data_IF_307418528962
#
_entry.id   IF_307418528962
#
_cell.length_a   1.000
_cell.length_b   1.000
_cell.length_c   1.000
_cell.angle_alpha   90.00
_cell.angle_beta   90.00
_cell.angle_gamma   90.00
#
_symmetry.space_group_name_H-M   'P 1'
#
loop_
_entity.id
_entity.type
_entity.pdbx_description
1 polymer ?
#
# COMPACT_ATOMS: atom_id res chain seq x y z
N UNK A 1 12.97 34.73 -16.53
CA UNK A 1 12.28 33.59 -15.80
C UNK A 1 10.83 33.48 -16.68
N UNK A 2 10.79 32.94 -17.35
CA UNK A 2 9.64 32.50 -18.20
C UNK A 2 9.08 31.13 -17.62
N UNK A 3 7.92 31.85 -17.22
CA UNK A 3 7.01 30.84 -16.89
C UNK A 3 6.36 29.89 -17.60
N UNK A 4 7.06 28.71 -17.03
CA UNK A 4 6.76 27.92 -18.36
C UNK A 4 5.16 27.07 -18.13
N UNK A 5 4.54 27.98 -19.21
CA UNK A 5 2.85 27.67 -19.25
C UNK A 5 2.93 26.32 -19.15
N UNK A 6 2.21 25.89 -18.92
CA UNK A 6 1.58 23.86 -18.31
C UNK A 6 0.57 23.95 -19.03
N UNK A 7 0.70 24.07 -20.95
CA UNK A 7 0.13 22.97 -21.15
C UNK A 7 -0.61 21.61 -21.10
N UNK A 8 -1.33 21.89 -20.17
CA UNK A 8 -2.09 20.22 -20.18
C UNK A 8 -3.24 20.26 -21.11
N UNK A 9 -3.07 18.86 -22.18
CA UNK A 9 -4.03 18.64 -22.72
C UNK A 9 -5.25 18.89 -22.24
N UNK A 10 -6.12 19.99 -22.53
CA UNK A 10 -7.37 20.09 -21.91
C UNK A 10 -8.16 18.67 -22.25
N UNK A 11 -8.64 18.78 -21.06
CA UNK A 11 -9.87 17.20 -20.86
C UNK A 11 -11.02 17.37 -21.81
N UNK A 12 -11.02 16.65 -23.06
CA UNK A 12 -11.84 16.83 -24.17
C UNK A 12 -13.59 16.93 -23.43
N UNK A 13 -13.65 16.30 -22.38
CA UNK A 13 -15.20 16.02 -21.78
C UNK A 13 -15.29 16.83 -20.48
N UNK A 14 -16.70 17.48 -20.11
CA UNK A 14 -17.02 17.81 -18.79
C UNK A 14 -16.63 16.46 -17.69
N UNK A 15 -17.30 15.22 -17.97
CA UNK A 15 -16.78 13.80 -17.94
C UNK A 15 -15.63 13.62 -16.55
N UNK A 16 -14.57 13.82 -18.05
CA UNK A 16 -13.15 13.42 -17.95
C UNK A 16 -12.54 14.51 -16.91
N UNK A 17 -13.05 15.95 -16.92
CA UNK A 17 -12.72 16.62 -15.57
C UNK A 17 -12.93 16.03 -14.20
N UNK A 18 -14.32 15.34 -14.30
CA UNK A 18 -14.48 15.35 -12.72
C UNK A 18 -13.83 14.09 -12.73
N UNK A 19 -13.28 12.96 -13.32
CA UNK A 19 -12.99 12.05 -13.11
C UNK A 19 -11.42 12.23 -12.65
N UNK A 20 -10.91 12.71 -13.44
CA UNK A 20 -9.02 13.31 -13.15
C UNK A 20 -9.46 14.11 -11.84
N UNK A 21 -10.82 15.27 -11.44
CA UNK A 21 -10.36 15.68 -9.67
C UNK A 21 -10.83 14.83 -9.05
N UNK A 22 -11.75 13.74 -9.56
CA UNK A 22 -12.04 12.65 -8.41
C UNK A 22 -10.88 12.07 -8.30
N UNK A 23 -10.14 11.53 -9.26
CA UNK A 23 -9.09 10.78 -8.85
C UNK A 23 -7.87 11.74 -8.04
N UNK A 24 -8.01 12.51 -8.40
CA UNK A 24 -6.71 13.52 -7.80
C UNK A 24 -7.18 13.56 -6.22
N UNK A 25 -8.22 13.90 -6.11
CA UNK A 25 -9.36 13.95 -4.87
C UNK A 25 -8.87 12.95 -4.02
N UNK A 26 -8.93 11.67 -4.47
CA UNK A 26 -8.87 9.91 -3.85
C UNK A 26 -7.38 10.29 -3.45
N UNK A 27 -6.34 10.61 -4.35
CA UNK A 27 -4.74 10.44 -4.18
C UNK A 27 -4.31 11.22 -2.68
N UNK A 28 -5.26 12.08 -3.02
CA UNK A 28 -5.00 13.25 -1.86
C UNK A 28 -5.72 12.80 -0.08
N UNK A 29 -7.29 11.88 -0.32
CA UNK A 29 -7.50 11.63 0.84
C UNK A 29 -7.27 10.58 1.67
N UNK A 30 -7.14 9.52 0.57
CA UNK A 30 -6.28 8.55 1.13
C UNK A 30 -5.28 8.22 2.09
N UNK A 31 -4.55 9.37 2.64
CA UNK A 31 -3.75 9.44 3.61
C UNK A 31 -4.34 10.38 5.09
N UNK A 32 -5.75 10.59 4.85
CA UNK A 32 -5.85 11.22 6.10
C UNK A 32 -7.51 10.97 6.02
N UNK A 33 -8.37 10.17 4.98
CA UNK A 33 -10.16 10.03 5.12
C UNK A 33 -10.46 8.50 4.56
N UNK A 34 -10.37 7.44 5.18
CA UNK A 34 -11.38 6.29 4.60
C UNK A 34 -12.42 6.99 3.49
N UNK A 35 -13.50 7.76 4.16
CA UNK A 35 -14.72 8.23 4.11
C UNK A 35 -14.77 8.59 2.72
N UNK A 36 -13.70 9.75 2.69
CA UNK A 36 -13.65 10.65 1.88
C UNK A 36 -13.00 9.85 0.43
N UNK A 37 -12.08 9.21 0.37
CA UNK A 37 -11.24 8.46 -0.48
C UNK A 37 -12.40 7.58 -1.08
N UNK A 38 -13.22 6.58 -0.64
CA UNK A 38 -14.10 5.93 -1.26
C UNK A 38 -14.98 6.73 -1.77
N UNK A 39 -16.04 7.66 -0.64
CA UNK A 39 -16.41 8.38 -1.79
C UNK A 39 -16.10 9.17 -3.30
N UNK A 40 -14.92 9.69 -3.21
CA UNK A 40 -14.27 9.98 -4.33
C UNK A 40 -13.67 8.71 -5.25
N UNK A 41 -13.65 7.84 -4.96
CA UNK A 41 -13.56 6.69 -6.19
C UNK A 41 -14.22 6.17 -6.34
N UNK A 42 -15.93 6.25 -5.65
CA UNK A 42 -17.28 6.13 -6.03
C UNK A 42 -17.73 6.84 -7.61
N UNK A 43 -17.69 8.33 -7.03
CA UNK A 43 -17.15 9.47 -7.97
C UNK A 43 -16.67 9.31 -9.26
N UNK A 44 -15.35 8.50 -9.49
CA UNK A 44 -14.36 8.48 -10.13
C UNK A 44 -14.82 7.17 -11.15
N UNK A 45 -15.21 6.11 -10.50
CA UNK A 45 -15.88 5.02 -11.35
C UNK A 45 -17.30 5.41 -11.68
N UNK A 46 -17.96 6.21 -11.47
CA UNK A 46 -19.15 6.80 -12.29
C UNK A 46 -18.74 7.73 -13.27
N UNK A 47 -17.54 8.22 -12.91
CA UNK A 47 -17.44 9.21 -14.33
C UNK A 47 -16.84 8.73 -15.40
N UNK A 48 -16.21 7.32 -15.37
CA UNK A 48 -15.65 6.17 -15.74
C UNK A 48 -16.51 5.35 -16.23
N UNK A 49 -17.28 5.10 -15.77
CA UNK A 49 -18.82 4.28 -16.50
C UNK A 49 -19.34 5.21 -17.52
N UNK A 50 -19.75 6.04 -17.25
CA UNK A 50 -20.27 7.23 -18.25
C UNK A 50 -19.42 7.37 -19.53
N UNK A 51 -18.11 7.82 -19.33
CA UNK A 51 -17.07 7.82 -20.36
C UNK A 51 -16.77 6.63 -21.44
N UNK A 52 -17.01 5.49 -20.49
CA UNK A 52 -16.88 4.40 -21.52
C UNK A 52 -17.88 4.09 -22.32
N UNK A 53 -19.44 4.38 -21.84
CA UNK A 53 -20.65 4.37 -22.52
C UNK A 53 -20.71 5.19 -23.29
N UNK A 54 -20.28 6.54 -23.14
CA UNK A 54 -20.64 8.09 -23.78
C UNK A 54 -19.67 7.75 -25.02
N UNK A 55 -18.63 7.45 -25.39
CA UNK A 55 -17.54 7.60 -26.09
C UNK A 55 -17.43 6.21 -26.68
N UNK A 56 -17.93 5.28 -26.44
CA UNK A 56 -18.06 3.66 -27.30
C UNK A 56 -16.88 2.90 -26.67
N UNK A 57 -16.13 3.34 -25.81
CA UNK A 57 -14.72 2.76 -25.06
C UNK A 57 -14.87 1.44 -24.61
N UNK A 58 -13.93 0.61 -25.08
CA UNK A 58 -13.58 -0.68 -24.92
C UNK A 58 -13.23 -0.71 -23.35
N UNK A 59 -13.07 -1.61 -22.66
CA UNK A 59 -12.29 -1.79 -21.24
C UNK A 59 -11.23 -2.05 -21.37
N UNK A 60 -10.29 -1.54 -20.64
CA UNK A 60 -8.52 -1.10 -20.77
C UNK A 60 -8.56 -1.22 -19.69
N UNK A 61 -7.57 -2.11 -19.45
CA UNK A 61 -6.62 -2.43 -17.75
C UNK A 61 -5.15 -3.11 -18.15
N UNK A 62 -4.41 -2.67 -17.30
CA UNK A 62 -3.11 -3.17 -17.15
C UNK A 62 -3.32 -4.72 -17.00
N UNK A 63 -2.03 -5.35 -17.35
CA UNK A 63 -2.28 -7.26 -17.74
C UNK A 63 -2.38 -7.47 -16.06
N UNK A 64 -1.84 -6.98 -15.30
CA UNK A 64 -1.74 -7.51 -13.51
C UNK A 64 -3.08 -7.24 -13.18
N UNK A 65 -3.77 -6.59 -13.37
CA UNK A 65 -5.26 -6.46 -13.19
C UNK A 65 -6.32 -7.87 -13.33
N UNK A 66 -6.21 -8.95 -13.95
CA UNK A 66 -6.71 -9.32 -14.71
C UNK A 66 -6.43 -11.24 -13.30
N UNK A 67 -5.22 -11.20 -12.79
CA UNK A 67 -5.01 -12.07 -11.73
C UNK A 67 -5.62 -11.73 -10.38
N UNK A 68 -5.52 -9.56 -10.03
CA UNK A 68 -6.51 -9.62 -9.54
C UNK A 68 -7.76 -9.80 -9.41
N UNK A 69 -8.37 -9.61 -10.42
CA UNK A 69 -10.11 -9.49 -10.84
C UNK A 69 -9.86 -10.91 -10.62
N UNK A 70 -9.47 -12.12 -10.87
CA UNK A 70 -9.42 -13.46 -10.42
C UNK A 70 -9.14 -13.69 -9.22
N UNK A 71 -8.41 -13.02 -8.51
CA UNK A 71 -8.55 -13.56 -6.55
C UNK A 71 -9.83 -12.47 -6.39
N UNK A 72 -10.11 -11.52 -6.86
CA UNK A 72 -11.55 -11.20 -6.27
C UNK A 72 -12.72 -12.26 -6.79
N UNK A 73 -12.52 -12.56 -7.57
CA UNK A 73 -13.87 -13.79 -7.71
C UNK A 73 -13.65 -15.05 -6.72
N UNK A 74 -12.30 -15.74 -6.60
CA UNK A 74 -12.03 -16.58 -5.97
C UNK A 74 -12.61 -16.29 -4.29
N UNK A 75 -12.57 -14.78 -3.73
CA UNK A 75 -12.94 -14.03 -2.93
C UNK A 75 -14.67 -14.24 -2.56
N UNK A 76 -14.86 -14.04 -3.59
CA UNK A 76 -16.87 -13.98 -3.57
C UNK A 76 -17.05 -15.84 -3.53
N UNK A 77 -15.94 -16.63 -4.13
CA UNK A 77 -16.37 -17.86 -3.68
C UNK A 77 -16.21 -18.43 -2.79
N UNK A 78 -15.36 -17.68 -2.04
CA UNK A 78 -14.37 -18.48 -0.84
C UNK A 78 -15.94 -17.80 0.19
N UNK A 79 -16.44 -16.31 -0.28
CA UNK A 79 -17.53 -15.95 0.64
C UNK A 79 -19.02 -16.56 0.75
N UNK A 80 -18.99 -17.17 -0.47
CA UNK A 80 -20.27 -18.12 -0.44
C UNK A 80 -19.93 -19.48 0.37
N UNK A 81 -18.89 -19.83 0.68
CA UNK A 81 -18.53 -21.77 0.95
C UNK A 81 -17.82 -21.40 2.70
N UNK A 82 -18.21 -19.90 3.06
CA UNK A 82 -17.76 -19.29 4.47
C UNK A 82 -18.42 -20.11 5.54
N UNK A 83 -17.43 -20.24 6.85
CA UNK A 83 -18.19 -21.02 8.11
C UNK A 83 -19.21 -19.96 8.50
N UNK A 84 -19.54 -18.51 7.87
CA UNK A 84 -20.47 -17.48 8.23
C UNK A 84 -20.70 -16.77 6.70
N UNK A 85 -21.73 -16.96 5.95
CA UNK A 85 -21.85 -16.40 4.65
C UNK A 85 -22.23 -15.09 4.83
N UNK A 86 -23.23 -14.70 5.52
CA UNK A 86 -23.14 -13.57 5.82
C UNK A 86 -22.61 -12.17 6.51
N UNK A 87 -21.76 -12.84 7.15
CA UNK A 87 -20.51 -12.04 7.78
C UNK A 87 -19.42 -11.54 6.75
N UNK A 88 -18.94 -12.89 5.82
CA UNK A 88 -17.92 -12.95 4.25
C UNK A 88 -18.03 -12.16 3.18
N UNK A 89 -19.98 -11.83 3.01
CA UNK A 89 -20.09 -11.45 1.79
C UNK A 89 -20.10 -9.70 2.28
N UNK A 90 -20.21 -9.45 3.22
CA UNK A 90 -20.06 -7.95 3.58
C UNK A 90 -18.69 -7.93 3.58
N UNK A 91 -17.88 -8.08 3.81
CA UNK A 91 -16.19 -7.79 3.80
C UNK A 91 -15.69 -8.06 2.56
N UNK A 92 -16.64 -9.03 1.35
CA UNK A 92 -16.35 -8.77 -0.32
C UNK A 92 -16.15 -7.22 -0.79
N UNK A 93 -17.17 -6.25 0.27
CA UNK A 93 -17.30 -4.75 -0.23
C UNK A 93 -15.95 -4.10 -0.65
N UNK A 94 -15.17 -4.66 0.16
CA UNK A 94 -13.19 -4.33 -0.81
C UNK A 94 -13.13 -4.68 -2.09
N UNK A 95 -13.36 -5.47 -2.30
CA UNK A 95 -13.40 -5.72 -3.98
C UNK A 95 -13.76 -4.65 -4.74
N UNK A 96 -14.53 -3.36 -4.25
CA UNK A 96 -14.59 -2.21 -5.09
C UNK A 96 -13.84 -1.71 -5.36
N UNK A 97 -12.42 -1.62 -3.86
CA UNK A 97 -11.27 -0.84 -4.56
C UNK A 97 -10.61 -1.53 -5.66
N UNK A 98 -10.88 -2.53 -6.23
CA UNK A 98 -9.90 -3.11 -7.18
C UNK A 98 -10.08 -2.19 -8.42
N UNK A 99 -11.74 -1.33 -8.66
CA UNK A 99 -11.60 -0.89 -9.39
C UNK A 99 -10.56 0.50 -9.72
N UNK A 100 -9.79 0.78 -8.41
CA UNK A 100 -9.11 1.66 -8.26
C UNK A 100 -8.24 1.82 -9.77
N UNK A 101 -7.50 0.48 -10.08
CA UNK A 101 -6.95 0.19 -11.30
C UNK A 101 -7.03 0.57 -12.56
N UNK A 102 -8.49 0.14 -13.12
CA UNK A 102 -8.80 0.86 -14.52
C UNK A 102 -9.11 2.33 -14.35
N UNK A 103 -10.06 2.78 -13.26
CA UNK A 103 -10.13 3.93 -13.13
C UNK A 103 -8.51 5.05 -13.62
N UNK A 104 -7.43 4.66 -12.65
CA UNK A 104 -6.33 5.33 -12.25
C UNK A 104 -5.61 5.04 -13.61
N UNK A 105 -5.72 4.18 -14.26
CA UNK A 105 -5.42 3.29 -15.79
C UNK A 105 -5.69 4.68 -17.00
N UNK A 106 -7.11 5.02 -16.83
CA UNK A 106 -7.65 5.87 -17.36
C UNK A 106 -7.88 7.61 -17.51
N UNK A 107 -8.02 7.67 -15.63
CA UNK A 107 -7.61 9.21 -15.72
C UNK A 107 -6.24 9.69 -15.86
N UNK A 108 -5.29 9.21 -15.23
CA UNK A 108 -3.96 9.23 -14.97
C UNK A 108 -2.66 9.11 -15.99
N UNK A 109 -3.53 9.52 -17.20
CA UNK A 109 -2.81 8.87 -18.78
C UNK A 109 -1.38 10.57 -18.79
N UNK A 110 -0.39 9.51 -19.18
CA UNK A 110 0.89 10.99 -19.07
C UNK A 110 0.99 11.45 -18.41
N UNK A 111 1.45 12.92 -18.39
CA UNK A 111 2.36 13.57 -17.64
C UNK A 111 1.26 13.51 -15.92
N UNK A 112 -0.38 13.35 -16.07
CA UNK A 112 -0.99 13.29 -15.00
C UNK A 112 -0.40 12.11 -14.02
N UNK A 113 0.27 11.18 -14.10
CA UNK A 113 0.54 9.77 -13.34
C UNK A 113 1.75 10.77 -12.58
N UNK A 114 2.39 11.90 -13.26
CA UNK A 114 3.75 12.21 -12.36
C UNK A 114 3.27 13.27 -11.77
N UNK A 115 2.01 13.75 -11.72
CA UNK A 115 1.69 14.99 -10.85
C UNK A 115 0.89 14.36 -9.36
N UNK A 116 -0.04 13.26 -10.04
CA UNK A 116 -0.36 12.19 -8.86
C UNK A 116 0.48 12.08 -7.65
N UNK A 117 1.94 11.42 -8.83
CA UNK A 117 2.61 10.94 -7.60
C UNK A 117 3.33 12.37 -6.78
N UNK A 118 3.61 13.47 -7.17
CA UNK A 118 3.43 14.76 -6.39
C UNK A 118 2.43 15.08 -5.44
N UNK A 119 1.75 14.70 -5.98
CA UNK A 119 0.65 14.95 -4.87
C UNK A 119 0.42 14.12 -3.82
N UNK A 120 0.84 12.49 -3.91
CA UNK A 120 1.05 11.64 -2.74
C UNK A 120 2.34 11.55 -2.01
N UNK A 121 3.13 12.02 -2.44
CA UNK A 121 4.59 12.26 -1.87
C UNK A 121 4.13 14.28 -0.72
N UNK A 122 3.43 15.00 -1.26
CA UNK A 122 2.96 15.83 -0.84
C UNK A 122 2.18 16.36 0.35
N UNK A 123 1.37 15.20 0.36
CA UNK A 123 -0.15 15.16 0.95
C UNK A 123 0.95 14.08 2.33
N UNK A 124 1.35 12.99 1.96
CA UNK A 124 2.50 12.32 2.75
C UNK A 124 3.61 13.16 3.85
N UNK A 125 4.20 13.85 3.12
CA UNK A 125 4.85 14.54 3.94
C UNK A 125 4.26 15.90 4.89
N UNK A 126 2.68 16.08 4.89
CA UNK A 126 1.80 17.06 5.53
C UNK A 126 1.76 16.33 6.02
N UNK A 127 1.17 15.09 6.17
CA UNK A 127 1.02 13.89 7.19
C UNK A 127 1.76 13.41 7.79
N UNK A 128 3.11 13.51 7.77
CA UNK A 128 4.43 13.27 8.27
C UNK A 128 4.39 13.97 9.36
N UNK A 129 4.30 15.49 8.85
CA UNK A 129 4.96 16.94 9.77
C UNK A 129 3.43 16.74 10.82
N UNK A 130 2.19 16.90 10.00
CA UNK A 130 1.41 16.31 11.47
C UNK A 130 1.80 15.18 12.58
N UNK A 131 2.04 14.31 12.14
CA UNK A 131 2.41 12.76 13.39
C UNK A 131 3.64 13.33 13.77
N UNK A 132 4.87 14.25 13.73
CA UNK A 132 5.95 14.83 14.45
C UNK A 132 5.55 15.58 15.06
N UNK A 133 4.65 16.85 14.85
CA UNK A 133 3.92 17.65 15.72
C UNK A 133 3.19 16.98 17.18
N UNK A 134 2.41 15.78 17.02
CA UNK A 134 1.46 14.80 17.46
C UNK A 134 2.59 14.17 19.03
N UNK A 135 3.58 13.75 18.39
CA UNK A 135 4.59 13.05 18.97
C UNK A 135 5.12 14.47 19.96
N UNK A 136 6.44 15.54 18.86
CA UNK A 136 7.16 16.33 19.61
C UNK A 136 6.77 17.66 20.75
N UNK A 137 5.23 17.98 20.33
CA UNK A 137 4.29 19.35 21.09
C UNK A 137 3.37 18.75 21.74
N UNK A 138 2.56 17.73 21.21
CA UNK A 138 1.59 17.45 21.82
C UNK A 138 1.12 16.35 22.87
N UNK A 139 2.62 16.09 22.77
CA UNK A 139 3.20 14.27 23.56
C UNK A 139 2.06 13.31 23.57
N UNK A 140 1.37 13.58 22.16
CA UNK A 140 0.40 12.59 22.69
C UNK A 140 0.83 10.71 22.47
N UNK A 141 2.06 10.45 22.74
CA UNK A 141 2.90 9.26 22.80
C UNK A 141 3.00 9.14 24.13
N UNK A 142 2.13 9.23 24.86
CA UNK A 142 2.18 8.72 26.48
C UNK A 142 2.32 7.40 26.81
N UNK A 143 2.27 6.35 26.82
CA UNK A 143 2.25 4.91 27.85
C UNK A 143 1.22 4.27 26.68
N UNK A 144 1.51 4.25 25.85
CA UNK A 144 0.52 3.62 24.73
C UNK A 144 -0.09 3.35 23.74
N UNK A 145 -0.67 5.00 23.23
CA UNK A 145 -0.98 6.16 22.11
C UNK A 145 0.15 6.22 21.20
N UNK A 146 0.23 5.17 20.46
CA UNK A 146 1.52 5.54 19.47
C UNK A 146 0.62 6.57 18.69
N UNK A 147 1.62 7.04 17.57
CA UNK A 147 1.60 8.21 16.61
C UNK A 147 0.58 7.04 15.70
N UNK A 148 -0.39 8.19 15.25
CA UNK A 148 -0.92 7.47 14.01
C UNK A 148 -1.32 8.82 13.25
N UNK A 149 -0.39 9.99 13.32
CA UNK A 149 -0.81 10.92 12.10
C UNK A 149 -2.28 11.56 12.09
N UNK A 150 -2.46 11.66 10.87
CA UNK A 150 -3.66 11.79 10.10
C UNK A 150 -4.62 10.37 10.09
N UNK A 151 -4.48 9.55 10.60
CA UNK A 151 -5.12 8.18 10.83
C UNK A 151 -5.67 7.84 12.01
N UNK A 152 -6.64 7.24 11.81
CA UNK A 152 -7.37 6.34 12.75
C UNK A 152 -6.32 5.21 13.67
N UNK A 153 -5.41 4.72 13.01
CA UNK A 153 -4.94 3.77 13.21
C UNK A 153 -3.26 3.82 13.13
N UNK A 154 -2.01 3.54 13.56
CA UNK A 154 -0.46 3.79 13.66
C UNK A 154 -0.44 2.33 13.10
N UNK A 155 -1.01 1.33 12.49
CA UNK A 155 -0.32 0.33 11.64
C UNK A 155 -0.84 0.77 10.59
N UNK A 156 -1.72 1.12 10.26
CA UNK A 156 -2.47 1.86 9.26
C UNK A 156 -1.25 3.06 8.18
N UNK A 157 -1.25 3.76 9.44
CA UNK A 157 -0.26 5.36 9.12
C UNK A 157 1.50 4.68 8.81
N UNK A 158 1.63 4.11 9.80
CA UNK A 158 3.13 3.40 9.30
C UNK A 158 3.09 2.58 7.98
N UNK A 159 2.20 2.13 7.62
CA UNK A 159 1.95 1.13 6.24
C UNK A 159 1.78 1.92 5.01
N UNK A 160 0.96 3.47 5.23
CA UNK A 160 0.89 4.56 4.27
C UNK A 160 2.52 5.23 3.95
N UNK A 161 3.14 5.89 5.12
CA UNK A 161 4.40 6.26 5.18
C UNK A 161 5.32 5.50 4.58
N UNK A 162 5.38 4.34 4.81
CA UNK A 162 6.33 3.40 4.33
C UNK A 162 6.40 2.82 2.39
N UNK A 163 4.71 3.01 2.04
CA UNK A 163 4.72 3.63 0.61
C UNK A 163 5.28 4.89 0.25
N UNK A 164 4.55 6.08 1.26
CA UNK A 164 5.14 7.47 0.48
C UNK A 164 6.71 7.53 0.40
N UNK A 165 7.26 6.52 1.39
CA UNK A 165 8.94 7.01 1.51
C UNK A 165 9.43 6.09 0.05
N UNK A 166 9.12 4.77 0.26
CA UNK A 166 9.29 3.77 -1.29
C UNK A 166 8.94 5.03 -2.72
N UNK A 167 7.87 5.51 -2.60
CA UNK A 167 7.74 6.53 -3.65
C UNK A 167 8.80 8.10 -4.15
N UNK A 168 8.57 8.30 -2.79
CA UNK A 168 9.68 9.81 -2.55
C UNK A 168 11.48 9.36 -2.75
N UNK A 169 11.58 8.25 -2.56
CA UNK A 169 12.74 7.42 -3.08
C UNK A 169 13.16 6.98 -4.52
N UNK A 170 12.34 6.98 -5.21
CA UNK A 170 11.95 6.37 -6.24
C UNK A 170 12.12 7.27 -7.50
N UNK A 171 11.20 8.70 -6.57
CA UNK A 171 11.87 10.16 -7.29
C UNK A 171 12.93 10.46 -6.75
N UNK A 172 13.38 10.57 -6.04
CA UNK A 172 15.00 10.87 -5.74
C UNK A 172 15.88 10.34 -6.71
N UNK A 173 15.91 9.31 -7.10
CA UNK A 173 16.81 8.46 -7.12
C UNK A 173 16.92 8.35 -9.09
N UNK A 174 15.31 8.39 -9.31
CA UNK A 174 15.62 7.70 -10.66
C UNK A 174 14.23 8.88 -11.65
N UNK A 175 13.14 9.85 -10.85
CA UNK A 175 12.82 10.84 -11.49
C UNK A 175 13.84 12.15 -11.98
N UNK A 176 13.55 13.22 -12.97
CA UNK A 176 14.13 13.96 -13.47
C UNK A 176 13.23 15.69 -12.97
N UNK A 177 12.67 15.36 -12.48
CA UNK A 177 11.49 16.44 -11.75
C UNK A 177 11.29 15.99 -10.36
N UNK A 178 10.56 17.22 -9.35
CA UNK A 178 10.77 17.79 -7.97
C UNK A 178 11.81 16.58 -6.75
N UNK A 179 12.87 16.18 -7.62
CA UNK A 179 13.69 15.74 -6.90
C UNK A 179 14.41 16.44 -5.59
N UNK A 180 14.69 17.65 -5.61
CA UNK A 180 14.84 18.62 -4.47
C UNK A 180 13.67 18.78 -3.74
N UNK A 181 12.56 18.47 -4.13
CA UNK A 181 10.98 18.28 -3.10
C UNK A 181 11.47 17.30 -2.31
N UNK A 182 11.64 15.88 -3.11
CA UNK A 182 11.85 14.73 -2.50
C UNK A 182 12.75 14.60 -1.69
N UNK A 183 13.62 15.32 -1.74
CA UNK A 183 15.26 15.37 -0.48
C UNK A 183 14.53 16.16 0.41
N UNK A 184 13.74 17.24 0.30
CA UNK A 184 13.65 17.96 1.33
C UNK A 184 12.42 17.06 2.16
N UNK A 185 11.51 16.64 2.12
CA UNK A 185 10.63 16.19 2.63
C UNK A 185 10.91 14.65 3.03
N UNK A 186 11.32 14.22 2.58
CA UNK A 186 12.27 12.49 2.74
C UNK A 186 12.71 12.47 4.53
N UNK A 187 13.80 13.15 5.25
CA UNK A 187 13.79 13.57 6.48
C UNK A 187 12.35 13.70 7.31
N UNK A 188 11.59 14.41 7.30
CA UNK A 188 9.92 14.38 7.75
C UNK A 188 9.50 12.86 7.42
N UNK A 189 9.77 12.35 6.64
CA UNK A 189 8.80 11.07 6.50
C UNK A 189 9.52 9.66 7.18
N UNK A 190 10.74 9.81 7.05
CA UNK A 190 11.68 8.58 7.75
C UNK A 190 11.55 8.92 9.40
N UNK A 191 11.47 10.15 9.90
CA UNK A 191 11.58 10.35 10.91
C UNK A 191 10.02 10.10 11.49
N UNK A 192 8.92 10.51 11.27
CA UNK A 192 7.40 10.31 11.32
C UNK A 192 7.11 8.65 11.60
N UNK A 193 7.94 8.06 10.55
CA UNK A 193 7.76 6.24 10.51
C UNK A 193 8.48 5.87 11.46
N UNK A 194 9.63 6.37 11.89
CA UNK A 194 10.66 5.71 13.23
C UNK A 194 9.63 6.37 14.69
N UNK A 195 9.00 7.30 14.38
CA UNK A 195 8.43 7.72 15.40
C UNK A 195 6.87 6.76 15.65
N UNK A 196 6.78 6.20 14.79
CA UNK A 196 5.73 5.07 14.62
C UNK A 196 5.54 3.98 15.79
N UNK A 197 6.61 3.25 15.71
CA UNK A 197 7.33 2.34 16.51
C UNK A 197 6.78 0.78 15.78
N UNK A 198 6.59 0.96 14.74
CA UNK A 198 5.89 0.05 14.46
C UNK A 198 7.16 -1.03 13.65
N UNK A 199 7.99 -1.98 13.83
CA UNK A 199 8.86 -2.76 13.31
C UNK A 199 8.66 -3.24 12.01
N UNK A 200 7.58 -3.83 11.68
CA UNK A 200 6.90 -4.04 10.66
C UNK A 200 7.01 -3.67 9.33
N UNK A 201 6.69 -2.07 9.68
CA UNK A 201 7.02 -1.18 8.65
C UNK A 201 8.41 -0.37 8.59
N UNK A 202 9.41 -0.81 9.37
CA UNK A 202 10.80 -0.31 9.34
C UNK A 202 11.15 -1.31 8.57
N UNK A 203 11.36 -2.45 8.65
CA UNK A 203 11.43 -3.63 8.05
C UNK A 203 11.10 -3.49 6.56
N UNK A 204 9.90 -3.15 5.66
CA UNK A 204 9.41 -3.00 4.82
C UNK A 204 9.90 -1.86 4.27
N UNK A 205 10.18 -0.42 4.75
CA UNK A 205 10.93 0.39 4.31
C UNK A 205 12.25 0.53 3.97
N UNK A 206 13.21 -0.16 4.81
CA UNK A 206 14.50 -0.81 4.22
C UNK A 206 14.40 -2.04 3.38
N UNK A 207 13.13 -2.74 3.38
CA UNK A 207 13.40 -3.72 1.87
C UNK A 207 13.24 -2.80 0.79
N UNK A 208 12.54 -1.88 0.78
CA UNK A 208 12.28 -1.20 -0.41
C UNK A 208 12.99 -0.31 -0.65
N UNK A 209 14.00 0.20 0.01
CA UNK A 209 15.04 1.43 -0.34
C UNK A 209 16.44 0.54 -0.88
N UNK A 210 16.30 -0.71 -0.18
CA UNK A 210 16.96 -1.70 -0.37
C UNK A 210 17.05 -2.03 -2.04
N UNK A 211 15.77 -2.68 -2.49
CA UNK A 211 15.67 -2.72 -3.72
C UNK A 211 15.77 -1.54 -4.84
N UNK A 212 15.29 -0.40 -4.37
CA UNK A 212 15.65 0.86 -4.90
C UNK A 212 17.09 1.26 -5.67
N UNK A 213 17.74 0.99 -4.00
CA UNK A 213 19.25 1.43 -4.14
C UNK A 213 20.38 0.35 -5.29
N UNK A 214 19.53 -0.61 -4.98
CA UNK A 214 20.11 -2.22 -5.96
C UNK A 214 20.05 -1.76 -7.13
N UNK A 215 18.89 -1.05 -7.37
CA UNK A 215 19.14 -1.10 -8.94
C UNK A 215 18.98 0.25 -9.59
N UNK A 216 19.50 1.35 -8.46
CA UNK A 216 20.71 2.72 -9.10
C UNK A 216 21.32 2.50 -8.77
N UNK A 217 22.09 2.02 -7.87
CA UNK A 217 23.58 1.70 -7.68
C UNK A 217 23.91 0.97 -6.23
N UNK A 218 24.02 -0.68 -6.27
CA UNK A 218 24.30 -1.24 -5.00
C UNK A 218 24.87 -0.64 -3.69
N UNK A 219 26.01 0.41 -3.99
CA UNK A 219 27.04 1.15 -3.22
C UNK A 219 25.87 1.67 -2.24
N UNK A 220 25.16 2.04 -2.65
CA UNK A 220 23.77 3.22 -2.24
C UNK A 220 23.42 2.44 -0.80
N UNK A 221 23.03 0.66 -1.11
CA UNK A 221 22.41 0.38 0.27
C UNK A 221 23.48 0.57 1.55
N UNK A 222 24.53 0.74 1.09
CA UNK A 222 25.69 0.92 2.76
C UNK A 222 24.64 2.79 3.45
N UNK A 223 24.13 2.90 2.47
CA UNK A 223 22.98 4.14 3.75
C UNK A 223 22.10 3.32 4.43
N UNK A 224 21.49 1.87 4.41
CA UNK A 224 20.23 1.34 5.05
C UNK A 224 21.56 1.54 6.82
N UNK A 225 22.57 0.70 7.26
CA UNK A 225 23.46 0.35 8.08
C UNK A 225 23.50 1.96 8.70
N UNK A 226 23.84 2.83 7.44
CA UNK A 226 24.44 4.07 8.30
C UNK A 226 23.36 4.72 8.77
N UNK A 227 22.04 4.74 8.22
CA UNK A 227 20.72 5.81 8.67
C UNK A 227 20.58 4.60 9.87
N UNK A 228 20.48 2.72 9.88
CA UNK A 228 19.82 2.58 11.27
C UNK A 228 20.81 2.94 12.27
N UNK A 229 22.15 3.36 11.89
CA UNK A 229 23.30 3.25 13.10
C UNK A 229 23.30 4.63 13.87
N UNK A 230 22.89 5.77 12.68
CA UNK A 230 22.47 7.20 13.33
C UNK A 230 21.38 7.12 14.24
N UNK A 231 20.16 6.50 13.53
CA UNK A 231 19.22 6.23 14.17
C UNK A 231 18.95 6.15 16.07
N UNK A 232 19.86 4.81 16.18
CA UNK A 232 20.27 4.08 17.39
C UNK A 232 21.06 5.27 18.32
N UNK A 233 21.87 6.21 17.74
CA UNK A 233 23.00 7.52 18.37
C UNK A 233 21.62 8.66 18.85
N UNK A 234 20.69 9.18 18.34
CA UNK A 234 20.29 9.78 18.38
C UNK A 234 18.70 9.64 19.12
N UNK A 235 18.55 8.58 19.21
CA UNK A 235 17.03 7.98 19.44
C UNK A 235 16.60 7.64 20.68
N UNK A 236 15.19 8.53 21.00
CA UNK A 236 14.87 8.34 22.24
C UNK A 236 14.67 6.57 22.77
N UNK A 237 14.86 6.25 24.53
CA UNK A 237 15.45 4.99 24.76
C UNK A 237 13.68 3.92 24.38
N UNK A 238 12.61 4.51 24.12
CA UNK A 238 11.45 4.04 23.58
C UNK A 238 11.89 3.78 22.05
N UNK A 239 12.38 4.09 21.55
CA UNK A 239 12.50 3.84 20.00
C UNK A 239 14.03 2.29 20.14
N UNK A 240 15.12 2.63 20.89
CA UNK A 240 16.00 1.85 20.88
C UNK A 240 15.99 0.63 21.08
N UNK A 241 15.23 0.65 22.54
CA UNK A 241 14.55 -0.74 22.99
C UNK A 241 13.49 -1.75 21.64
N UNK A 242 12.68 -0.68 21.40
CA UNK A 242 11.66 -1.72 20.56
C UNK A 242 12.65 -2.13 18.78
N UNK A 243 13.75 -1.48 18.61
CA UNK A 243 14.57 -1.73 18.07
C UNK A 243 15.88 -3.14 18.12
N UNK A 244 15.83 -3.06 19.42
CA UNK A 244 16.63 -4.15 20.20
C UNK A 244 16.06 -5.21 20.14
N UNK A 245 14.60 -5.42 20.34
CA UNK A 245 13.60 -6.63 20.14
C UNK A 245 13.29 -6.92 18.71
N UNK A 246 14.08 -6.42 17.77
CA UNK A 246 13.56 -7.61 16.61
C UNK A 246 14.22 -8.30 16.52
N UNK A 247 13.43 -9.11 16.64
CA UNK A 247 13.89 -11.00 16.55
C UNK A 247 14.48 -11.42 17.56
N UNK A 248 13.93 -11.24 18.65
CA UNK A 248 13.95 -11.46 20.45
C UNK A 248 12.37 -12.56 20.35
N UNK A 249 13.13 -13.97 20.34
CA UNK A 249 12.09 -14.90 20.71
C UNK A 249 11.06 -14.98 22.04
N UNK A 250 11.51 -14.22 22.69
CA UNK A 250 10.96 -13.93 24.11
C UNK A 250 9.66 -12.94 24.24
N UNK A 251 9.84 -12.07 23.37
CA UNK A 251 9.07 -11.05 23.41
C UNK A 251 7.85 -11.49 22.96
N UNK A 252 6.81 -10.72 23.74
CA UNK A 252 4.96 -11.45 23.99
C UNK A 252 4.35 -11.12 22.22
N UNK A 253 4.97 -10.32 21.56
CA UNK A 253 4.59 -10.06 20.23
C UNK A 253 4.92 -10.98 19.60
N UNK A 254 5.98 -11.20 19.47
CA UNK A 254 7.07 -12.28 18.27
C UNK A 254 6.12 -14.03 18.61
N UNK A 255 5.80 -14.45 20.27
CA UNK A 255 5.05 -15.19 20.43
C UNK A 255 3.85 -15.39 20.01
N UNK A 256 3.05 -14.59 20.87
CA UNK A 256 1.77 -14.55 19.84
C UNK A 256 1.76 -14.48 18.27
N UNK A 257 2.86 -14.00 17.38
CA UNK A 257 3.11 -14.26 15.63
C UNK A 257 2.92 -15.48 15.62
N UNK A 258 4.15 -16.65 16.49
CA UNK A 258 4.44 -17.99 15.88
C UNK A 258 2.78 -18.41 16.22
N UNK A 259 2.16 -18.22 17.19
CA UNK A 259 0.77 -18.95 17.85
C UNK A 259 -0.05 -18.75 16.64
N UNK A 260 -0.14 -17.23 16.16
CA UNK A 260 -1.45 -16.77 15.04
C UNK A 260 -0.91 -17.74 13.36
N UNK A 261 0.36 -18.08 13.72
CA UNK A 261 1.03 -18.67 11.91
C UNK A 261 0.46 -20.24 11.96
N UNK A 262 0.73 -20.71 13.15
CA UNK A 262 -0.02 -22.00 13.64
C UNK A 262 -1.37 -22.29 14.28
N UNK A 263 -2.16 -21.66 13.69
CA UNK A 263 -3.58 -21.31 14.39
C UNK A 263 -3.90 -21.65 12.63
N UNK A 264 -3.20 -20.60 12.14
CA UNK A 264 -3.92 -20.43 10.44
C UNK A 264 -3.36 -21.32 9.64
N UNK A 265 -1.96 -21.86 9.85
CA UNK A 265 -2.07 -23.11 9.36
C UNK A 265 -3.09 -24.15 9.68
N UNK A 266 -3.27 -24.22 10.90
CA UNK A 266 -4.35 -25.42 11.22
C UNK A 266 -5.48 -25.02 10.23
N UNK A 267 -6.26 -23.83 10.25
CA UNK A 267 -7.02 -23.24 9.55
C UNK A 267 -7.35 -23.75 7.79
N UNK A 268 -6.06 -23.20 7.41
CA UNK A 268 -5.85 -23.61 5.78
C UNK A 268 -5.79 -25.31 5.55
N UNK A 269 -5.14 -26.42 6.50
CA UNK A 269 -5.56 -27.81 6.68
C UNK A 269 -6.67 -28.05 6.55
N UNK A 270 -7.52 -27.34 7.48
CA UNK A 270 -9.21 -28.15 7.80
C UNK A 270 -9.62 -27.51 6.56
N UNK A 271 -9.41 -25.79 6.03
CA UNK A 271 -10.32 -25.43 4.77
C UNK A 271 -9.23 -25.14 3.24
N UNK A 272 -8.93 -26.45 2.96
CA UNK A 272 -7.63 -25.90 1.48
C UNK A 272 -8.08 -24.92 0.88
N UNK A 273 -9.07 -25.31 0.33
CA UNK A 273 -9.98 -24.74 -1.48
C UNK A 273 -10.12 -23.42 -0.59
N UNK A 274 -11.05 -23.11 -0.14
CA UNK A 274 -12.06 -22.18 0.03
C UNK A 274 -11.77 -20.98 1.46
N UNK A 275 -10.84 -21.79 2.44
CA UNK A 275 -10.56 -20.62 3.76
C UNK A 275 -12.15 -21.09 4.46
N UNK A 276 -11.84 -20.29 5.43
CA UNK A 276 -12.82 -20.66 6.63
C UNK A 276 -13.43 -19.22 6.39
N UNK A 277 -13.73 -18.60 5.16
CA UNK A 277 -14.35 -17.37 4.91
C UNK A 277 -13.47 -16.01 4.37
N UNK A 278 -13.87 -15.09 4.14
CA UNK A 278 -13.60 -13.80 4.25
C UNK A 278 -13.75 -12.92 5.92
N UNK A 279 -13.09 -12.15 6.68
CA UNK A 279 -12.93 -12.07 7.95
C UNK A 279 -13.50 -13.01 9.41
N UNK A 280 -13.33 -14.60 8.70
CA UNK A 280 -14.12 -15.54 9.63
C UNK A 280 -12.39 -15.86 10.65
N UNK A 281 -11.42 -15.71 10.20
CA UNK A 281 -10.46 -15.75 10.67
C UNK A 281 -10.43 -15.34 12.43
N UNK A 282 -10.97 -14.30 12.68
CA UNK A 282 -11.03 -12.95 13.81
C UNK A 282 -11.83 -14.30 14.59
N UNK A 283 -13.11 -14.11 14.19
CA UNK A 283 -13.88 -15.24 14.92
C UNK A 283 -13.29 -16.62 15.51
N UNK A 284 -12.84 -17.55 14.56
CA UNK A 284 -12.24 -18.48 14.96
C UNK A 284 -11.14 -18.60 15.59
N UNK A 285 -10.36 -17.66 15.34
CA UNK A 285 -8.99 -17.75 16.21
C UNK A 285 -9.20 -18.07 17.78
N UNK A 286 -10.13 -18.37 18.48
CA UNK A 286 -9.91 -18.64 19.74
C UNK A 286 -9.86 -20.37 19.93
N UNK A 287 -10.76 -20.80 18.60
CA UNK A 287 -11.08 -22.56 18.78
C UNK A 287 -9.53 -22.97 17.84
N UNK A 288 -8.85 -22.41 17.72
CA UNK A 288 -7.62 -22.46 16.59
C UNK A 288 -6.47 -22.45 17.19
N UNK A 289 -6.42 -21.02 18.64
CA UNK A 289 -5.16 -20.69 18.78
C UNK A 289 -4.49 -21.98 19.55
N UNK A 290 -3.09 -22.31 19.64
CA UNK A 290 -2.39 -22.38 20.38
C UNK A 290 -2.08 -22.51 22.18
N UNK A 291 -1.34 -23.28 22.41
CA UNK A 291 -1.70 -23.30 24.13
C UNK A 291 -0.39 -22.06 24.59
N UNK A 292 0.13 -21.87 23.67
CA UNK A 292 1.39 -20.83 23.44
C UNK A 292 1.07 -19.29 23.20
N UNK A 293 -0.21 -19.25 22.31
CA UNK A 293 -0.93 -17.80 22.47
C UNK A 293 -0.78 -16.93 23.60
N UNK A 294 -0.60 -15.64 23.13
CA UNK A 294 -0.43 -14.93 24.59
C UNK A 294 -2.07 -14.02 24.71
N UNK A 295 -2.58 -13.62 23.43
CA UNK A 295 -3.99 -13.11 23.26
C UNK A 295 -4.81 -14.24 22.94
N UNK A 296 -5.86 -14.19 23.67
CA UNK A 296 -6.86 -14.89 23.40
C UNK A 296 -7.81 -14.80 22.08
N UNK A 297 -7.69 -13.40 21.74
CA UNK A 297 -8.28 -12.77 20.85
C UNK A 297 -7.84 -12.33 19.61
N UNK A 298 -7.25 -12.73 18.70
CA UNK A 298 -6.81 -11.89 17.34
C UNK A 298 -7.92 -11.53 16.08
N UNK A 299 -7.79 -9.97 15.60
CA UNK A 299 -8.79 -10.09 15.06
C UNK A 299 -8.09 -10.55 12.95
N UNK A 300 -6.69 -10.79 12.97
CA UNK A 300 -6.23 -11.19 12.02
C UNK A 300 -4.98 -11.51 12.24
N UNK A 301 -3.76 -12.57 11.28
CA UNK A 301 -2.79 -13.33 11.59
C UNK A 301 -1.54 -12.63 11.31
N UNK A 302 -1.59 -11.24 11.46
CA UNK A 302 -0.15 -10.63 11.27
C UNK A 302 0.28 -10.82 10.23
N UNK A 303 0.11 -11.61 9.06
CA UNK A 303 0.71 -11.99 7.93
C UNK A 303 -0.13 -11.73 6.78
N UNK A 304 -0.15 -11.25 5.93
CA UNK A 304 -0.61 -11.83 4.39
C UNK A 304 -0.85 -12.48 4.02
N UNK A 305 0.08 -13.43 3.29
CA UNK A 305 0.19 -14.76 2.59
C UNK A 305 -0.65 -15.55 3.37
N UNK A 306 -0.46 -15.39 5.17
CA UNK A 306 -1.31 -16.84 5.72
C UNK A 306 -2.80 -16.34 6.24
N UNK A 307 -3.16 -15.22 5.70
CA UNK A 307 -4.19 -14.48 6.08
C UNK A 307 -5.00 -14.94 4.80
N UNK A 308 -4.33 -14.53 3.52
CA UNK A 308 -5.13 -14.77 2.42
C UNK A 308 -5.52 -16.98 2.73
N UNK A 309 -4.67 -16.92 2.99
CA UNK A 309 -5.09 -18.63 2.52
C UNK A 309 -6.05 -19.11 3.53
N UNK A 310 -5.74 -18.62 4.68
CA UNK A 310 -6.99 -19.14 5.94
C UNK A 310 -8.26 -18.55 5.49
N UNK A 311 -8.07 -17.14 5.26
CA UNK A 311 -9.73 -16.75 4.86
C UNK A 311 -10.08 -17.21 3.54
N UNK A 312 -9.42 -17.33 2.46
CA UNK A 312 -9.67 -17.54 1.06
C UNK A 312 -9.24 -19.06 0.62
N UNK A 313 -8.32 -19.75 1.13
CA UNK A 313 -7.63 -20.65 0.57
C UNK A 313 -6.73 -20.64 -0.25
N UNK A 314 -6.07 -21.80 -0.55
CA UNK A 314 -4.48 -22.02 -1.47
C UNK A 314 -5.34 -21.50 -2.74
N UNK A 315 -5.87 -21.65 -3.58
CA UNK A 315 -6.56 -21.46 -5.01
C UNK A 315 -6.45 -19.41 -5.07
N UNK A 316 -7.16 -18.78 -4.20
CA UNK A 316 -6.94 -17.09 -3.80
C UNK A 316 -5.91 -16.96 -3.51
N UNK A 317 -4.67 -17.46 -2.29
CA UNK A 317 -3.15 -17.30 -2.47
C UNK A 317 -2.58 -17.45 -3.72
N UNK A 318 -2.67 -18.76 -4.42
CA UNK A 318 -2.26 -18.43 -5.83
C UNK A 318 -2.39 -17.48 -6.69
N UNK A 319 -3.67 -16.95 -6.89
CA UNK A 319 -4.08 -15.87 -7.81
C UNK A 319 -3.37 -14.83 -7.22
N UNK A 320 -3.43 -14.55 -5.72
CA UNK A 320 -2.74 -13.75 -5.39
C UNK A 320 -1.16 -13.14 -5.59
N UNK A 321 -0.72 -14.29 -5.44
CA UNK A 321 0.56 -14.41 -6.45
C UNK A 321 1.03 -14.46 -7.14
N UNK A 322 0.02 -14.75 -8.06
CA UNK A 322 0.37 -14.18 -9.83
C UNK A 322 0.06 -13.06 -9.97
N UNK A 323 -0.82 -11.92 -9.24
CA UNK A 323 -0.99 -10.79 -9.28
C UNK A 323 0.17 -9.75 -8.90
N UNK A 324 0.94 -10.27 -7.67
CA UNK A 324 2.34 -9.71 -7.46
C UNK A 324 3.42 -10.02 -8.55
N UNK A 325 3.35 -11.17 -8.88
CA UNK A 325 4.63 -11.53 -9.67
C UNK A 325 4.37 -10.98 -11.05
N UNK A 326 2.92 -10.86 -11.51
CA UNK A 326 2.71 -10.03 -12.96
C UNK A 326 3.19 -8.74 -12.53
N UNK A 327 2.55 -8.14 -11.80
CA UNK A 327 3.01 -6.81 -11.44
C UNK A 327 4.35 -6.50 -11.05
N UNK A 328 5.30 -6.76 -10.83
CA UNK A 328 6.87 -7.00 -10.82
C UNK A 328 7.57 -7.20 -12.22
N UNK A 329 6.82 -8.46 -12.75
CA UNK A 329 7.43 -8.58 -13.89
C UNK A 329 7.44 -7.51 -14.74
N UNK A 330 6.05 -6.66 -14.99
CA UNK A 330 5.68 -5.54 -15.98
C UNK A 330 6.27 -4.17 -15.46
N UNK A 331 6.42 -3.83 -14.00
CA UNK A 331 7.11 -2.67 -13.55
C UNK A 331 8.78 -2.80 -13.57
N UNK A 332 9.20 -4.00 -13.59
CA UNK A 332 10.22 -4.52 -13.86
C UNK A 332 11.28 -3.92 -15.49
N UNK A 333 10.31 -4.23 -16.32
CA UNK A 333 10.30 -4.33 -17.82
C UNK A 333 10.13 -2.46 -17.33
N UNK A 334 9.27 -1.48 -17.48
CA UNK A 334 9.05 -0.60 -17.47
C UNK A 334 9.89 0.73 -17.01
N UNK A 335 11.06 0.23 -16.22
CA UNK A 335 11.79 0.88 -15.04
C UNK A 335 12.93 1.45 -16.40
N UNK A 336 12.81 0.88 -17.34
CA UNK A 336 14.07 0.89 -18.20
C UNK A 336 13.89 2.13 -19.29
N UNK A 337 12.48 2.31 -19.47
CA UNK A 337 11.88 3.32 -20.59
C UNK A 337 11.62 4.77 -19.85
N UNK A 338 11.68 5.43 -21.06
CA UNK A 338 11.88 6.46 -20.76
C UNK A 338 10.42 7.58 -20.04
N UNK A 339 10.41 8.08 -19.27
CA UNK A 339 9.12 8.68 -18.55
C UNK A 339 8.76 7.95 -17.50
N UNK A 340 8.77 6.82 -17.56
CA UNK A 340 7.74 5.88 -16.13
C UNK A 340 9.27 5.51 -15.27
N UNK A 341 10.29 5.63 -15.47
CA UNK A 341 11.35 5.08 -14.67
C UNK A 341 11.21 5.38 -13.12
N UNK A 342 10.66 6.61 -12.79
CA UNK A 342 10.06 6.26 -11.05
C UNK A 342 9.38 6.21 -11.04
N UNK A 343 8.19 6.35 -11.74
CA UNK A 343 7.11 5.56 -11.28
C UNK A 343 7.05 3.80 -10.95
N UNK A 344 7.95 3.26 -12.52
CA UNK A 344 8.15 1.77 -12.44
C UNK A 344 8.75 1.70 -11.20
N UNK A 345 9.84 2.35 -10.54
CA UNK A 345 10.87 1.87 -9.49
C UNK A 345 9.67 2.24 -8.04
N UNK A 346 9.11 3.58 -7.86
CA UNK A 346 8.02 3.67 -7.02
C UNK A 346 7.10 2.21 -7.08
N UNK A 347 6.25 1.82 -7.83
CA UNK A 347 5.76 0.28 -7.67
C UNK A 347 6.34 -1.13 -7.78
N UNK A 348 7.62 -1.14 -7.78
CA UNK A 348 8.56 -2.23 -7.89
C UNK A 348 8.52 -1.90 -5.97
N UNK A 349 9.46 -0.92 -5.74
CA UNK A 349 9.65 -0.38 -4.04
C UNK A 349 8.35 -0.70 -3.45
N UNK A 350 6.95 -0.38 -3.29
CA UNK A 350 6.09 -0.27 -2.81
C UNK A 350 5.71 -1.88 -2.59
N UNK A 351 5.58 -2.50 -3.88
CA UNK A 351 5.30 -3.92 -3.71
C UNK A 351 6.56 -5.01 -2.84
N UNK A 352 7.37 -4.76 -3.00
CA UNK A 352 8.96 -5.52 -2.11
C UNK A 352 8.39 -4.92 -0.31
N UNK A 353 8.34 -3.26 -0.24
CA UNK A 353 7.87 -3.03 1.10
C UNK A 353 6.77 -3.56 1.77
N UNK A 354 5.87 -4.14 1.28
CA UNK A 354 4.25 -4.52 1.12
C UNK A 354 4.67 -5.96 1.46
N UNK A 355 5.47 -6.84 0.45
CA UNK A 355 5.69 -8.03 1.11
C UNK A 355 6.22 -8.24 2.07
N UNK A 356 7.46 -7.47 2.25
CA UNK A 356 8.25 -8.12 3.65
C UNK A 356 7.41 -7.17 4.74
N UNK A 357 7.22 -6.41 4.73
CA UNK A 357 6.13 -6.16 5.78
C UNK A 357 5.00 -6.99 5.94
N UNK A 358 4.53 -7.51 5.62
CA UNK A 358 3.29 -8.45 4.96
C UNK A 358 3.17 -9.75 5.87
N UNK A 359 4.89 -10.10 6.14
CA UNK A 359 5.06 -11.06 7.06
C UNK A 359 4.74 -10.84 8.51
N UNK A 360 4.49 -9.51 8.94
CA UNK A 360 4.54 -8.68 10.03
C UNK A 360 3.03 -8.03 10.25
N UNK A 361 2.68 -8.21 9.30
CA UNK A 361 1.22 -7.30 9.57
C UNK A 361 0.08 -7.83 8.19
N UNK A 362 -1.14 -7.78 8.57
CA UNK A 362 -2.15 -7.88 7.30
C UNK A 362 -2.13 -6.71 6.47
N UNK A 363 -1.32 -6.01 6.36
CA UNK A 363 -1.99 -4.51 5.63
C UNK A 363 -2.48 -4.48 4.37
N UNK A 364 -2.10 -5.68 3.58
CA UNK A 364 -3.15 -5.66 2.18
C UNK A 364 -4.50 -6.13 2.42
N UNK A 365 -5.09 -5.97 3.81
CA UNK A 365 -6.50 -5.82 4.01
C UNK A 365 -7.24 -4.48 4.93
N UNK A 366 -5.88 -3.87 4.87
CA UNK A 366 -6.26 -2.22 5.04
C UNK A 366 -6.73 -1.39 4.04
N UNK A 367 -7.58 -0.96 4.21
CA UNK A 367 -8.21 -0.24 2.48
C UNK A 367 -7.09 1.02 2.24
N UNK A 368 -7.03 1.76 3.16
CA UNK A 368 -6.18 3.07 3.21
C UNK A 368 -4.30 2.77 2.21
N UNK A 369 -4.05 1.66 2.84
CA UNK A 369 -2.95 0.87 2.13
C UNK A 369 -3.33 0.04 1.22
N UNK A 370 -4.32 -0.24 0.97
CA UNK A 370 -4.57 -1.44 -0.96
C UNK A 370 -4.58 -0.23 -1.84
N UNK A 371 -5.85 1.05 -1.10
CA UNK A 371 -5.91 2.04 -2.17
C UNK A 371 -4.62 2.69 -2.71
N UNK A 372 -3.98 3.28 -1.79
CA UNK A 372 -2.01 3.93 -1.84
C UNK A 372 -1.72 2.84 -3.20
N UNK A 373 -1.14 1.42 -2.47
CA UNK A 373 -0.61 0.80 -3.26
C UNK A 373 -1.28 0.51 -4.72
N UNK A 374 -2.54 0.22 -5.01
CA UNK A 374 -2.98 0.01 -6.22
C UNK A 374 -2.60 1.08 -7.08
N UNK A 375 -2.88 2.65 -6.57
CA UNK A 375 -2.67 3.51 -7.16
C UNK A 375 -1.23 3.71 -7.40
N UNK A 376 -0.54 3.28 -6.46
CA UNK A 376 1.14 3.64 -6.92
C UNK A 376 1.50 2.34 -7.80
N UNK A 377 0.89 0.88 -8.24
CA UNK A 377 1.72 0.19 -9.05
C UNK A 377 0.84 0.79 -10.51
N UNK A 378 -0.38 1.34 -10.45
CA UNK A 378 -1.18 1.80 -11.91
C UNK A 378 -0.41 2.86 -12.68
N UNK A 379 0.16 3.89 -11.76
CA UNK A 379 0.65 4.74 -12.20
C UNK A 379 1.56 4.74 -13.26
N UNK A 380 2.55 3.91 -13.63
CA UNK A 380 3.25 3.71 -14.66
C UNK A 380 2.54 3.07 -16.12
N UNK A 381 1.43 2.69 -15.61
CA UNK A 381 1.03 1.88 -16.92
C UNK A 381 0.31 2.89 -17.52
N UNK A 382 -0.70 4.05 -16.57
CA UNK A 382 -1.28 5.02 -17.18
C UNK A 382 -0.58 5.99 -17.58
N UNK A 383 0.76 6.47 -17.13
CA UNK A 383 1.93 7.31 -17.61
C UNK A 383 2.27 7.12 -18.94
N UNK A 384 2.64 5.47 -19.34
CA UNK A 384 2.96 4.88 -20.63
C UNK A 384 1.85 4.98 -21.53
N UNK A 385 0.63 5.70 -21.67
CA UNK A 385 -0.33 5.88 -22.47
C UNK A 385 -0.47 6.92 -23.38
N UNK A 386 0.41 7.88 -22.93
CA UNK A 386 0.78 9.02 -22.97
C UNK A 386 -0.30 10.29 -23.18
N UNK A 387 -0.38 11.40 -23.32
CA UNK A 387 -1.41 12.27 -23.04
C UNK A 387 -2.72 12.00 -24.27
N UNK A 388 -2.56 11.45 -25.45
CA UNK A 388 -3.63 11.00 -25.83
C UNK A 388 -3.87 12.04 -27.05
N UNK A 389 -2.71 12.32 -27.64
CA UNK A 389 -2.59 13.06 -29.06
C UNK A 389 -1.97 12.05 -29.94
N UNK A 390 -3.59 11.43 -30.68
CA UNK A 390 -3.05 10.48 -31.79
C UNK A 390 -3.87 9.53 -31.64
N UNK A 391 -4.69 9.48 -31.99
CA UNK A 391 -5.86 8.09 -32.65
C UNK A 391 -6.64 9.27 -33.36
#
# INVERSE_FOLDING_TARGET
MSVLALSFPAPQSRTEWVGIGAVAGLAASMQFSIAAAQILLGLAVVAWLVRLRAEHRTFEAPSFFWPLAAYGVATLVSAGFSTNPAVSVVDTKQLFLFLIVPVVYDFARGRRADLLLSLIISVGAASALVGVVQYGVLNYDNLGRRMQGTLSHWMTYSGTLMLVICATLARLLFGTRDRLWSAFVLPALVVSLALTLTRGAWVGAAAGAAVLFLVKDFRLTALIPVTVAVALLVAPDALTSRMQSIGDMSDPTTRDRVAMLEAGLAMVRDYPLTGVGPDMVGPLYPTYRTATAVQATNPHLHNVPMQIAADRGLPALTLWLAFIITSLRELWKMRRAAGTQALAATGVGAIVAMLVAGFFEYNFGDSEFLMLLLVLMTLPFAAARGDGAGA
#
